data_IF_900362926665
#
_entry.id   IF_900362926665
#
_cell.length_a   1.000
_cell.length_b   1.000
_cell.length_c   1.000
_cell.angle_alpha   90.00
_cell.angle_beta   90.00
_cell.angle_gamma   90.00
#
_symmetry.space_group_name_H-M   'P 1'
#
loop_
_entity.id
_entity.type
_entity.pdbx_description
1 polymer ?
#
# COMPACT_ATOMS: atom_id res chain seq x y z
N UNK A 1 -7.55 13.15 -14.99
CA UNK A 1 -7.76 12.74 -13.42
C UNK A 1 -9.16 12.62 -13.09
N UNK A 2 -9.92 11.71 -13.37
CA UNK A 2 -11.50 12.05 -12.84
C UNK A 2 -11.40 11.72 -11.54
N UNK A 3 -12.07 12.62 -10.58
CA UNK A 3 -11.60 13.20 -9.60
C UNK A 3 -11.78 12.18 -8.84
N UNK A 4 -11.59 11.64 -7.47
CA UNK A 4 -11.67 10.63 -6.21
C UNK A 4 -12.93 10.58 -5.75
N UNK A 5 -13.81 11.52 -6.11
CA UNK A 5 -15.74 11.34 -6.17
C UNK A 5 -16.21 10.24 -6.90
N UNK A 6 -15.49 9.90 -8.08
CA UNK A 6 -15.85 8.92 -9.14
C UNK A 6 -16.07 7.10 -8.07
N UNK A 7 -14.67 7.00 -7.26
CA UNK A 7 -14.72 5.85 -6.62
C UNK A 7 -15.22 5.73 -5.86
N UNK A 8 -16.27 6.48 -4.96
CA UNK A 8 -16.84 6.35 -3.80
C UNK A 8 -18.44 5.74 -4.39
N UNK A 9 -19.12 6.24 -5.77
CA UNK A 9 -19.91 5.69 -5.79
C UNK A 9 -19.94 4.72 -6.48
N UNK A 10 -20.77 3.32 -5.61
CA UNK A 10 -21.02 2.22 -5.99
C UNK A 10 -21.66 2.16 -7.03
N UNK A 11 -22.38 2.92 -7.51
CA UNK A 11 -23.30 2.25 -9.34
C UNK A 11 -22.06 2.83 -10.24
N UNK A 12 -20.73 3.93 -10.05
CA UNK A 12 -19.60 3.88 -10.92
C UNK A 12 -18.88 2.60 -11.08
N UNK A 13 -18.69 2.10 -9.74
CA UNK A 13 -17.55 0.88 -9.67
C UNK A 13 -18.83 -0.16 -10.75
N UNK A 14 -19.77 -0.33 -10.39
CA UNK A 14 -20.54 -1.37 -10.98
C UNK A 14 -20.60 -1.07 -12.57
N UNK A 15 -20.58 0.34 -12.97
CA UNK A 15 -20.68 0.58 -14.58
C UNK A 15 -19.46 0.35 -15.11
N UNK A 16 -18.17 0.73 -14.26
CA UNK A 16 -16.97 0.29 -14.81
C UNK A 16 -16.64 -0.96 -15.13
N UNK A 17 -17.23 -1.74 -14.38
CA UNK A 17 -17.35 -3.68 -13.92
C UNK A 17 -17.83 -4.08 -15.26
N UNK A 18 -19.14 -3.25 -15.67
CA UNK A 18 -19.72 -3.86 -16.62
C UNK A 18 -19.13 -3.72 -18.14
N UNK A 19 -18.46 -2.49 -17.96
CA UNK A 19 -17.93 -1.80 -19.19
C UNK A 19 -16.49 -2.85 -19.61
N UNK A 20 -15.62 -2.86 -18.53
CA UNK A 20 -14.73 -3.64 -18.47
C UNK A 20 -14.37 -5.26 -18.75
N UNK A 21 -15.41 -5.46 -17.99
CA UNK A 21 -15.62 -7.43 -17.87
C UNK A 21 -14.23 -7.85 -17.52
N UNK A 22 -13.86 -7.01 -16.66
CA UNK A 22 -12.41 -7.51 -15.96
C UNK A 22 -12.38 -8.57 -15.40
N UNK A 23 -11.40 -9.82 -15.70
CA UNK A 23 -10.88 -11.09 -15.14
C UNK A 23 -10.45 -11.02 -13.63
N UNK A 24 -9.73 -9.65 -13.69
CA UNK A 24 -8.86 -9.60 -12.64
C UNK A 24 -8.98 -7.73 -12.09
N UNK A 25 -9.08 -7.85 -11.18
CA UNK A 25 -9.41 -6.24 -10.62
C UNK A 25 -8.22 -6.07 -8.89
N UNK A 26 -7.28 -5.05 -9.75
CA UNK A 26 -6.40 -4.43 -8.52
C UNK A 26 -7.07 -3.16 -7.72
N UNK A 27 -7.48 -3.67 -6.94
CA UNK A 27 -7.78 -2.38 -6.08
C UNK A 27 -6.32 -1.76 -4.93
N UNK A 28 -5.75 -0.76 -5.82
CA UNK A 28 -4.61 0.13 -5.36
C UNK A 28 -5.25 1.69 -4.69
N UNK A 29 -6.46 1.85 -4.77
CA UNK A 29 -6.78 3.10 -4.72
C UNK A 29 -7.35 2.87 -2.70
N UNK A 30 -6.39 4.47 -2.65
CA UNK A 30 -6.60 4.84 -1.06
C UNK A 30 -5.76 6.33 -1.14
N UNK A 31 -6.38 6.33 0.07
CA UNK A 31 -5.32 7.73 0.68
C UNK A 31 -4.38 7.58 1.59
N UNK A 32 -2.92 7.17 0.86
CA UNK A 32 -1.59 6.02 1.47
C UNK A 32 -0.80 6.69 2.23
N UNK A 33 -0.69 8.22 2.20
CA UNK A 33 -0.39 9.46 3.46
C UNK A 33 -0.63 9.17 4.61
N UNK A 34 0.00 8.37 5.60
CA UNK A 34 -0.38 8.22 7.15
C UNK A 34 -0.64 9.59 7.51
N UNK A 35 0.24 10.53 7.45
CA UNK A 35 0.55 11.92 8.20
C UNK A 35 -1.35 12.23 7.70
N UNK A 36 -1.37 12.18 6.51
CA UNK A 36 -3.09 13.01 5.86
C UNK A 36 -4.14 11.99 6.99
N UNK A 37 -3.86 10.67 7.34
CA UNK A 37 -5.34 10.47 8.02
C UNK A 37 -5.82 11.02 8.80
N UNK A 38 -4.87 11.75 9.55
CA UNK A 38 -5.29 12.27 11.47
C UNK A 38 -5.89 13.65 10.91
N UNK A 39 -5.15 14.53 10.02
CA UNK A 39 -6.08 15.59 9.43
C UNK A 39 -7.22 15.38 8.71
N UNK A 40 -7.36 13.95 7.93
CA UNK A 40 -8.36 13.59 7.27
C UNK A 40 -9.34 12.40 7.77
N UNK A 41 -9.97 12.26 8.68
CA UNK A 41 -9.58 10.60 9.43
C UNK A 41 -10.96 10.12 8.17
N UNK A 42 -12.25 11.08 8.18
CA UNK A 42 -13.44 10.27 7.84
C UNK A 42 -13.16 10.67 5.97
N UNK A 43 -12.38 10.91 5.20
CA UNK A 43 -12.01 11.25 4.23
C UNK A 43 -11.31 9.56 3.51
N UNK A 44 -10.18 9.47 4.65
CA UNK A 44 -9.63 8.35 4.74
C UNK A 44 -10.34 6.79 5.05
N UNK A 45 -11.53 6.93 5.70
CA UNK A 45 -12.56 6.56 5.80
C UNK A 45 -13.03 5.52 4.94
N UNK A 46 -13.84 6.67 4.26
CA UNK A 46 -14.58 6.63 2.70
C UNK A 46 -14.26 5.84 2.21
N UNK A 47 -12.81 6.10 1.93
CA UNK A 47 -11.24 5.46 0.48
C UNK A 47 -11.08 4.62 0.95
N UNK A 48 -10.22 4.00 2.01
CA UNK A 48 -9.03 3.28 2.38
C UNK A 48 -10.63 1.84 2.88
N UNK A 49 -11.40 2.37 4.16
CA UNK A 49 -12.59 1.01 3.99
C UNK A 49 -13.69 1.20 2.87
N UNK A 50 -15.19 1.94 3.18
CA UNK A 50 -15.93 1.86 2.29
C UNK A 50 -16.00 2.06 1.02
N UNK A 51 -14.64 2.53 0.17
CA UNK A 51 -14.18 2.26 -1.08
C UNK A 51 -13.82 0.62 -1.64
N UNK A 52 -13.38 -0.38 -0.40
CA UNK A 52 -13.22 -1.62 -0.97
C UNK A 52 -14.97 -2.72 -0.54
N UNK A 53 -15.36 -1.69 0.04
CA UNK A 53 -16.86 -2.45 0.31
C UNK A 53 -17.85 -2.59 -1.26
N UNK A 54 -17.20 -1.07 -1.71
CA UNK A 54 -18.28 -0.56 -2.80
C UNK A 54 -17.72 -1.56 -4.02
N UNK A 55 -16.20 -1.76 -3.52
CA UNK A 55 -15.73 -2.48 -5.05
C UNK A 55 -16.17 -3.86 -5.10
N UNK A 56 -15.56 -5.28 -4.08
CA UNK A 56 -16.35 -6.11 -3.42
C UNK A 56 -17.77 -6.08 -4.12
N UNK A 57 -18.55 -4.96 -3.89
CA UNK A 57 -20.42 -5.60 -4.44
C UNK A 57 -20.20 -5.32 -5.76
N UNK A 58 -19.43 -4.66 -6.11
CA UNK A 58 -19.60 -4.10 -7.85
C UNK A 58 -19.20 -5.74 -8.28
N UNK A 59 -18.31 -6.14 -7.99
CA UNK A 59 -17.62 -7.48 -8.44
C UNK A 59 -18.47 -8.57 -8.45
N UNK A 60 -19.55 -8.75 -7.03
CA UNK A 60 -20.47 -9.67 -6.70
C UNK A 60 -21.68 -10.04 -7.41
N UNK A 61 -21.91 -8.46 -7.41
CA UNK A 61 -22.78 -8.13 -8.81
C UNK A 61 -22.92 -8.16 -10.05
N UNK A 62 -21.81 -7.51 -10.57
CA UNK A 62 -21.70 -8.05 -11.77
C UNK A 62 -20.90 -9.16 -12.72
N UNK A 63 -19.49 -9.41 -12.25
CA UNK A 63 -18.69 -10.71 -12.23
C UNK A 63 -18.48 -11.36 -10.93
N UNK A 64 -19.20 -12.00 -10.28
CA UNK A 64 -18.57 -12.68 -9.28
C UNK A 64 -17.54 -13.84 -9.10
N UNK A 65 -16.94 -13.87 -10.83
CA UNK A 65 -16.19 -14.84 -11.10
C UNK A 65 -14.68 -14.35 -11.06
N UNK A 66 -14.34 -12.92 -11.20
CA UNK A 66 -13.25 -12.01 -11.59
C UNK A 66 -12.61 -12.13 -10.46
N UNK A 67 -11.12 -11.89 -10.27
CA UNK A 67 -10.34 -12.38 -9.44
C UNK A 67 -10.14 -10.93 -8.78
N UNK A 68 -10.12 -10.59 -7.25
CA UNK A 68 -9.59 -9.78 -6.58
C UNK A 68 -8.50 -9.58 -6.16
N UNK A 69 -7.75 -8.80 -5.82
CA UNK A 69 -6.43 -8.06 -4.93
C UNK A 69 -6.81 -6.70 -4.09
N UNK A 70 -6.80 -6.90 -3.30
CA UNK A 70 -7.14 -6.14 -2.36
C UNK A 70 -5.39 -5.49 -2.10
N UNK A 71 -5.30 -4.32 -1.93
CA UNK A 71 -3.72 -3.38 -1.21
C UNK A 71 -3.95 -3.57 -0.06
N UNK A 72 -3.64 -4.27 1.22
CA UNK A 72 -3.48 -3.88 2.46
C UNK A 72 -2.29 -3.46 2.94
N UNK A 73 -1.78 -3.29 3.95
CA UNK A 73 -0.11 -3.01 4.15
C UNK A 73 -0.41 -3.27 5.59
N UNK A 74 1.26 -3.38 5.46
CA UNK A 74 1.87 -4.06 7.15
C UNK A 74 2.01 -2.58 8.39
N UNK A 75 1.06 -1.71 8.18
CA UNK A 75 0.61 -0.70 8.66
C UNK A 75 -0.67 -0.92 9.89
N UNK A 76 -0.80 -2.22 9.44
CA UNK A 76 -2.27 -3.40 10.04
C UNK A 76 -1.50 -3.32 11.13
N UNK A 77 -0.37 -3.68 10.78
CA UNK A 77 0.51 -4.60 12.44
C UNK A 77 0.72 -3.29 13.64
N UNK A 78 0.71 -2.31 13.39
CA UNK A 78 1.20 -1.20 13.64
C UNK A 78 2.26 -1.51 15.34
N UNK A 79 1.60 -1.48 16.36
CA UNK A 79 1.91 -1.79 17.51
C UNK A 79 2.64 -3.67 17.62
N UNK A 80 4.14 -3.75 17.07
CA UNK A 80 3.97 -5.01 16.61
C UNK A 80 3.75 -6.12 17.73
N UNK A 81 3.01 -7.02 17.53
CA UNK A 81 2.63 -8.13 18.79
C UNK A 81 3.61 -9.65 18.58
N UNK A 82 4.28 -9.90 17.45
CA UNK A 82 5.28 -10.93 16.81
C UNK A 82 6.12 -10.29 15.86
N UNK A 83 7.44 -11.05 16.27
CA UNK A 83 8.67 -11.17 15.66
C UNK A 83 9.18 -11.91 14.95
N UNK A 84 9.53 -12.73 13.30
CA UNK A 84 8.47 -12.00 12.25
C UNK A 84 7.13 -11.56 12.28
N UNK A 85 6.53 -10.82 11.45
CA UNK A 85 5.09 -10.49 11.24
C UNK A 85 4.83 -11.75 10.25
N UNK A 86 3.67 -12.10 10.83
CA UNK A 86 3.09 -13.33 9.65
C UNK A 86 1.12 -12.93 8.94
N UNK A 87 0.76 -13.97 8.61
CA UNK A 87 -0.70 -13.99 8.25
C UNK A 87 -1.25 -13.78 9.56
N UNK A 88 -0.85 -14.77 10.22
CA UNK A 88 -1.98 -14.92 11.83
C UNK A 88 -1.34 -13.98 12.60
N UNK A 89 -0.02 -13.25 12.35
CA UNK A 89 -0.18 -12.01 13.39
C UNK A 89 -1.07 -11.27 13.95
N UNK A 90 -1.09 -10.82 15.18
CA UNK A 90 -2.56 -10.09 15.78
C UNK A 90 -2.38 -8.56 15.11
N UNK A 91 -3.25 -7.90 14.58
CA UNK A 91 -3.25 -6.62 14.20
C UNK A 91 -3.10 -5.72 15.17
N UNK A 92 -2.50 -4.52 15.13
CA UNK A 92 -2.75 -3.44 16.38
C UNK A 92 -2.40 -2.02 15.86
N UNK A 93 -3.48 -1.39 14.54
CA UNK A 93 -2.79 -0.04 13.99
C UNK A 93 -2.87 0.66 14.62
N UNK A 94 -1.80 1.53 14.77
CA UNK A 94 -1.77 3.00 15.15
C UNK A 94 -2.11 4.45 14.66
N UNK A 95 -2.84 4.34 13.68
CA UNK A 95 -3.32 5.63 13.11
C UNK A 95 -4.74 4.74 12.05
N UNK A 96 -5.32 6.26 12.19
CA UNK A 96 -6.94 6.14 11.08
C UNK A 96 -6.26 5.16 9.52
N UNK A 97 -5.65 5.83 8.93
CA UNK A 97 -5.35 4.84 7.96
C UNK A 97 -4.88 3.37 8.44
N UNK A 98 -4.03 3.21 9.08
CA UNK A 98 -3.74 1.38 9.76
C UNK A 98 -5.29 0.95 9.81
N UNK A 99 -5.90 1.52 10.61
CA UNK A 99 -7.48 1.24 10.95
C UNK A 99 -8.40 1.11 9.63
N UNK A 100 -8.66 2.00 8.83
CA UNK A 100 -9.02 2.31 7.13
C UNK A 100 -8.45 0.56 6.64
N UNK A 101 -7.79 0.38 6.65
CA UNK A 101 -6.92 -0.57 5.76
C UNK A 101 -6.79 -1.83 6.55
N UNK A 102 -6.86 -2.09 7.90
CA UNK A 102 -7.60 -3.18 8.23
C UNK A 102 -9.15 -3.61 8.16
N UNK A 103 -10.36 -2.84 8.56
CA UNK A 103 -11.39 -2.52 7.58
C UNK A 103 -11.64 -3.74 6.04
N UNK A 104 -10.47 -2.84 5.77
CA UNK A 104 -10.59 -3.36 4.08
C UNK A 104 -9.82 -4.94 3.93
N UNK A 105 -9.28 -4.82 5.06
CA UNK A 105 -8.29 -6.44 4.76
C UNK A 105 -9.83 -7.51 5.53
N UNK A 106 -10.14 -7.18 6.45
CA UNK A 106 -11.23 -8.06 6.66
C UNK A 106 -12.84 -7.95 6.34
N UNK A 107 -13.03 -6.92 5.51
CA UNK A 107 -14.01 -7.13 4.53
C UNK A 107 -14.04 -7.92 3.57
N UNK A 108 -12.55 -7.99 3.05
CA UNK A 108 -12.03 -8.96 1.71
C UNK A 108 -12.05 -10.42 2.01
N UNK A 109 -11.78 -10.45 3.39
CA UNK A 109 -11.86 -12.15 3.39
C UNK A 109 -13.07 -12.18 3.88
N UNK A 110 -14.25 -11.46 4.79
CA UNK A 110 -15.36 -11.98 4.54
C UNK A 110 -16.13 -12.20 3.55
N UNK A 111 -16.06 -11.27 2.06
CA UNK A 111 -16.21 -11.46 0.82
C UNK A 111 -15.86 -12.63 0.62
N UNK A 112 -14.92 -13.26 0.53
CA UNK A 112 -14.28 -14.53 0.34
C UNK A 112 -14.61 -15.61 0.82
N UNK A 113 -15.07 -15.52 2.11
CA UNK A 113 -15.67 -16.85 2.91
C UNK A 113 -17.17 -16.61 2.82
N UNK A 114 -17.93 -15.63 2.73
CA UNK A 114 -19.21 -15.59 2.71
C UNK A 114 -20.09 -15.60 1.16
N UNK A 115 -19.42 -15.54 0.28
CA UNK A 115 -19.93 -15.11 -0.96
C UNK A 115 -19.41 -16.03 -1.80
N UNK A 116 -18.16 -16.80 -1.43
CA UNK A 116 -17.08 -18.00 -2.41
C UNK A 116 -16.25 -16.64 -3.83
N UNK A 117 -16.15 -15.30 -3.42
CA UNK A 117 -15.51 -14.54 -4.40
C UNK A 117 -13.88 -15.01 -3.85
N UNK A 118 -13.13 -15.26 -5.70
CA UNK A 118 -11.89 -15.24 -5.59
C UNK A 118 -10.79 -13.80 -4.97
N UNK A 119 -11.10 -13.73 -3.85
CA UNK A 119 -10.27 -12.26 -2.97
C UNK A 119 -9.29 -12.64 -2.24
N UNK A 120 -8.36 -12.13 -2.82
CA UNK A 120 -6.80 -12.09 -2.07
C UNK A 120 -6.19 -10.60 -1.12
N UNK A 121 -5.64 -10.92 -0.30
CA UNK A 121 -5.06 -9.77 0.35
C UNK A 121 -4.18 -9.27 0.60
N UNK A 122 -2.90 -8.44 0.14
CA UNK A 122 -1.55 -8.55 0.41
C UNK A 122 -1.09 -7.95 1.42
N UNK A 123 -0.48 -8.25 2.10
CA UNK A 123 -0.03 -7.29 3.61
C UNK A 123 1.49 -6.67 3.10
N UNK A 124 1.47 -5.88 2.36
CA UNK A 124 2.54 -5.41 2.00
C UNK A 124 3.35 -4.46 2.75
N UNK A 125 4.46 -4.66 2.67
CA UNK A 125 5.65 -3.71 3.44
C UNK A 125 6.26 -2.40 2.32
N UNK A 126 6.92 -1.82 2.73
CA UNK A 126 7.19 -0.47 2.00
C UNK A 126 7.90 -1.07 0.95
N UNK A 127 7.75 -0.40 -0.33
CA UNK A 127 8.10 -0.78 -1.53
C UNK A 127 8.01 0.69 -2.28
N UNK A 128 9.32 0.55 -3.43
CA UNK A 128 9.72 2.33 -3.49
C UNK A 128 10.04 1.54 -4.88
N UNK A 129 10.36 2.91 -5.84
CA UNK A 129 11.12 3.01 -7.16
C UNK A 129 11.31 4.29 -7.47
N UNK A 130 11.92 4.68 -8.50
CA UNK A 130 11.75 5.95 -8.66
C UNK A 130 10.76 6.81 -9.08
N UNK A 131 9.23 6.77 -9.22
CA UNK A 131 8.32 7.15 -9.34
C UNK A 131 7.38 7.34 -7.78
N UNK A 132 8.13 7.12 -6.61
CA UNK A 132 7.57 7.38 -5.50
C UNK A 132 7.35 8.83 -5.20
N UNK A 133 6.02 9.10 -4.63
CA UNK A 133 5.95 10.58 -4.08
C UNK A 133 7.16 11.29 -3.01
N UNK A 134 7.16 12.32 -3.51
CA UNK A 134 8.09 13.61 -2.70
C UNK A 134 7.65 13.32 -0.99
N UNK A 135 6.45 12.88 -0.54
CA UNK A 135 6.05 12.89 0.50
C UNK A 135 6.45 12.06 1.51
N UNK A 136 6.97 11.06 0.55
CA UNK A 136 7.44 9.55 1.26
C UNK A 136 9.29 9.87 1.05
N UNK A 137 9.64 9.25 2.61
CA UNK A 137 10.65 9.04 3.19
C UNK A 137 11.78 9.07 2.29
N UNK A 138 12.15 7.83 1.62
CA UNK A 138 12.98 7.76 0.22
C UNK A 138 13.43 8.45 -0.49
N UNK A 139 11.72 9.19 -1.20
CA UNK A 139 12.17 9.41 -2.22
C UNK A 139 12.92 10.99 -2.15
N UNK A 140 11.84 11.98 -0.50
CA UNK A 140 12.39 12.98 0.19
C UNK A 140 14.05 12.82 0.15
N UNK A 141 14.83 12.13 0.68
CA UNK A 141 16.14 12.04 0.94
C UNK A 141 16.60 11.66 -0.67
N UNK A 142 16.28 10.98 -1.78
CA UNK A 142 16.97 11.51 -2.84
C UNK A 142 16.77 12.57 -3.69
N UNK A 143 15.58 12.96 -3.76
CA UNK A 143 15.32 14.66 -4.18
C UNK A 143 16.53 15.40 -3.27
N UNK A 144 16.58 15.61 -2.01
CA UNK A 144 17.15 16.48 -1.22
C UNK A 144 18.72 16.46 -1.70
N UNK A 145 19.31 15.69 -1.30
CA UNK A 145 20.81 14.89 -1.83
C UNK A 145 21.01 15.47 -3.05
N UNK A 146 20.05 15.13 -4.42
CA UNK A 146 20.32 15.64 -5.45
C UNK A 146 20.32 17.52 -5.63
N UNK A 147 19.50 18.06 -4.80
CA UNK A 147 19.08 19.45 -4.68
C UNK A 147 20.51 20.00 -4.04
N UNK A 148 20.94 19.32 -3.40
CA UNK A 148 22.28 20.02 -2.03
C UNK A 148 23.40 20.19 -2.77
N UNK A 149 23.49 18.38 -3.79
CA UNK A 149 24.52 18.62 -4.12
C UNK A 149 24.79 19.29 -5.56
N UNK A 150 23.53 19.94 -6.17
CA UNK A 150 23.30 21.40 -7.14
C UNK A 150 23.32 22.33 -6.53
N UNK A 151 23.79 22.70 -5.45
CA UNK A 151 23.95 23.77 -4.43
C UNK A 151 22.63 25.05 -4.20
N UNK A 152 21.53 24.13 -4.58
CA UNK A 152 19.75 24.53 -4.45
C UNK A 152 19.07 24.05 -3.43
N UNK A 153 20.28 23.58 -2.19
CA UNK A 153 19.15 23.48 -1.04
C UNK A 153 20.36 23.13 -0.05
N UNK A 154 20.13 23.65 1.08
CA UNK A 154 21.35 23.79 2.26
C UNK A 154 21.52 22.10 3.18
N UNK A 155 20.36 21.89 3.23
CA UNK A 155 19.91 20.92 4.16
C UNK A 155 18.71 19.44 4.26
N UNK A 156 18.95 18.86 4.63
CA UNK A 156 17.58 18.13 4.97
C UNK A 156 16.99 17.99 6.12
N UNK A 157 15.90 17.88 6.77
CA UNK A 157 15.17 17.79 7.86
C UNK A 157 14.31 16.75 7.71
N UNK A 158 14.90 15.65 8.57
CA UNK A 158 13.94 14.41 8.69
C UNK A 158 13.72 14.29 10.09
N UNK A 159 12.61 13.37 10.33
CA UNK A 159 12.06 12.94 11.89
C UNK A 159 13.18 12.03 12.45
N UNK A 160 12.33 10.66 12.92
CA UNK A 160 13.08 9.78 13.29
C UNK A 160 13.83 9.28 12.38
N UNK A 161 14.96 9.25 12.71
CA UNK A 161 16.27 8.62 11.74
C UNK A 161 16.32 7.25 12.31
N UNK A 162 15.93 6.73 13.18
CA UNK A 162 16.19 5.39 14.08
C UNK A 162 15.22 4.49 13.46
N UNK A 163 13.86 5.46 13.02
CA UNK A 163 13.04 4.45 12.72
C UNK A 163 13.57 3.14 11.52
N UNK A 164 12.95 2.08 11.98
CA UNK A 164 13.34 0.66 10.76
C UNK A 164 11.89 0.78 10.00
N UNK A 165 12.13 0.21 8.61
CA UNK A 165 11.11 -0.23 7.83
C UNK A 165 12.19 -1.92 7.08
N UNK A 166 11.12 -2.12 6.46
CA UNK A 166 11.35 -3.19 5.33
C UNK A 166 11.35 -2.44 3.84
N UNK A 167 12.26 -2.50 3.26
CA UNK A 167 11.68 -1.53 2.12
C UNK A 167 12.29 -2.86 0.96
N UNK A 168 11.29 -3.07 -0.27
CA UNK A 168 11.55 -3.51 -1.07
C UNK A 168 11.59 -3.09 -2.63
N UNK A 169 11.36 -3.70 -3.77
CA UNK A 169 11.66 -2.37 -4.72
C UNK A 169 10.29 -2.85 -5.59
N UNK A 170 9.81 -1.94 -6.22
CA UNK A 170 7.72 -1.77 -6.45
C UNK A 170 7.66 -3.24 -7.89
N UNK A 171 8.94 -3.67 -8.21
CA UNK A 171 8.65 -4.69 -9.53
C UNK A 171 8.28 -6.02 -8.68
N UNK A 172 9.09 -6.03 -7.83
CA UNK A 172 8.74 -7.03 -6.82
C UNK A 172 7.50 -7.34 -6.10
N UNK A 173 6.78 -6.36 -5.81
CA UNK A 173 5.40 -6.45 -5.16
C UNK A 173 4.32 -6.34 -6.32
N UNK A 174 4.71 -5.79 -7.48
CA UNK A 174 3.50 -5.95 -8.79
C UNK A 174 3.71 -7.40 -9.17
N UNK A 175 5.13 -8.40 -9.06
CA UNK A 175 5.03 -9.72 -9.73
C UNK A 175 4.47 -10.29 -8.70
N UNK A 176 4.12 -9.93 -7.06
CA UNK A 176 3.52 -11.02 -6.03
C UNK A 176 2.31 -10.36 -6.04
N UNK A 177 1.60 -9.42 -6.17
CA UNK A 177 0.30 -9.39 -6.37
C UNK A 177 -0.46 -9.94 -7.66
N UNK A 178 0.59 -9.98 -9.02
CA UNK A 178 0.05 -10.75 -10.14
C UNK A 178 0.02 -12.24 -9.86
N UNK A 179 1.17 -12.27 -8.68
CA UNK A 179 0.96 -14.44 -8.71
C UNK A 179 -0.22 -14.46 -7.42
N UNK A 180 -0.48 -13.50 -6.53
CA UNK A 180 -1.64 -13.91 -5.89
C UNK A 180 -2.97 -14.24 -6.84
N UNK A 181 -3.14 -13.51 -7.64
CA UNK A 181 -4.24 -14.12 -8.18
C UNK A 181 -4.36 -14.95 -9.09
N UNK A 182 -3.13 -15.47 -9.27
CA UNK A 182 -2.63 -16.55 -10.17
C UNK A 182 -2.84 -18.09 -8.81
N UNK A 183 -2.59 -18.24 -8.54
CA UNK A 183 -3.59 -19.23 -7.51
C UNK A 183 -4.37 -20.12 -7.19
N UNK A 184 -4.84 -21.11 -7.59
CA UNK A 184 -5.80 -21.98 -7.31
C UNK A 184 -6.79 -21.70 -6.28
N UNK A 185 -6.35 -21.00 -5.30
CA UNK A 185 -7.41 -21.05 -4.01
C UNK A 185 -7.01 -19.48 -3.58
N UNK A 186 -7.80 -18.65 -3.42
CA UNK A 186 -7.18 -16.91 -2.48
C UNK A 186 -7.17 -17.29 -1.45
N UNK A 187 -6.22 -16.32 -0.55
CA UNK A 187 -5.54 -16.46 0.52
C UNK A 187 -4.65 -14.62 0.98
N UNK A 188 -4.55 -14.76 1.90
CA UNK A 188 -4.14 -13.64 2.35
C UNK A 188 -2.15 -13.56 2.49
N UNK A 189 -1.50 -13.14 2.26
CA UNK A 189 -0.14 -12.76 1.98
C UNK A 189 0.96 -11.82 2.45
N UNK A 190 1.33 -11.86 3.30
CA UNK A 190 2.61 -11.37 3.83
C UNK A 190 3.61 -10.68 2.80
N UNK A 191 3.86 -9.43 2.26
CA UNK A 191 5.02 -9.45 1.22
C UNK A 191 5.85 -8.06 2.04
N UNK A 192 7.04 -8.83 2.01
CA UNK A 192 8.57 -8.71 2.51
C UNK A 192 9.67 -8.86 2.10
N UNK A 193 11.05 -8.38 2.22
CA UNK A 193 12.11 -8.71 2.04
C UNK A 193 12.91 -9.32 3.11
N UNK A 194 12.50 -9.34 4.59
CA UNK A 194 13.27 -10.34 5.06
C UNK A 194 14.52 -9.15 5.63
N UNK A 195 14.48 -8.08 5.39
CA UNK A 195 15.73 -7.07 5.62
C UNK A 195 15.10 -5.96 5.80
N UNK A 196 15.16 -5.63 7.65
CA UNK A 196 15.32 -4.61 8.11
C UNK A 196 16.03 -3.18 8.31
N UNK A 197 15.89 -2.27 7.95
CA UNK A 197 17.01 -0.84 7.51
C UNK A 197 16.23 0.18 8.43
N UNK A 198 17.12 1.10 8.62
CA UNK A 198 17.07 2.39 10.06
C UNK A 198 16.76 3.83 8.42
N UNK A 199 16.04 4.43 8.80
CA UNK A 199 16.54 5.62 7.77
C UNK A 199 17.72 6.34 7.73
N UNK A 200 18.14 5.98 8.62
CA UNK A 200 19.90 6.51 8.66
C UNK A 200 20.92 5.80 8.01
N UNK A 201 20.52 4.58 7.97
CA UNK A 201 20.93 3.54 7.08
C UNK A 201 20.70 4.25 5.43
N UNK A 202 19.76 4.10 5.12
CA UNK A 202 19.15 4.89 3.65
C UNK A 202 19.75 6.27 3.46
N UNK A 203 19.58 7.55 4.40
CA UNK A 203 20.26 8.57 4.25
C UNK A 203 22.04 8.38 3.65
N UNK A 204 22.92 7.38 4.51
CA UNK A 204 24.39 7.00 4.18
C UNK A 204 24.51 6.46 2.88
N UNK A 205 23.65 5.54 2.75
CA UNK A 205 23.78 4.76 1.00
C UNK A 205 23.35 5.92 0.36
N UNK A 206 22.28 6.73 0.27
CA UNK A 206 22.48 7.81 -0.59
C UNK A 206 23.35 8.82 -0.58
N UNK A 207 24.12 9.44 0.40
CA UNK A 207 25.23 10.20 0.38
C UNK A 207 26.32 9.41 0.15
N UNK A 208 26.83 8.79 0.10
CA UNK A 208 28.08 7.60 -0.44
C UNK A 208 27.65 7.20 -2.15
N UNK A 209 26.70 6.81 -2.34
CA UNK A 209 26.66 7.27 -3.69
C UNK A 209 26.93 8.27 -4.60
N UNK A 210 26.29 9.50 -3.85
CA UNK A 210 26.62 10.45 -4.93
C UNK A 210 27.44 11.22 -4.70
N UNK A 211 28.28 10.60 -3.88
CA UNK A 211 29.95 11.09 -4.16
C UNK A 211 30.82 10.34 -4.80
N UNK A 212 30.22 8.71 -5.32
CA UNK A 212 31.07 7.95 -6.18
C UNK A 212 30.64 8.35 -7.71
N UNK A 213 30.02 9.44 -8.18
CA UNK A 213 29.53 9.56 -9.27
C UNK A 213 30.28 10.36 -9.88
N UNK A 214 31.53 11.13 -9.24
CA UNK A 214 32.89 11.92 -9.47
C UNK A 214 34.03 11.33 -9.96
N UNK A 215 33.96 10.27 -10.90
CA UNK A 215 34.60 9.12 -11.39
C UNK A 215 34.42 9.80 -13.00
#
# INVERSE_FOLDING_TARGET
>A
SRGLGDVYKRQSLINAMRISQADEVYNLAAQSFVATSWEQPLATAQIDAVGVTNMLEAIRTVKPEARFYQASTSEMFGLVQEIPQTEKTPFYPRSPYGVAKLYGHWITKNYRESYNLFACSGILFNHESERRGKEFVTRKITDAVARIKLGVQDHLELGNMDAKRDWGHSKDYVRAMWLMLQQNTPDDYVIATNETRTVRESVSYTHLRAHETRG
#
